data_IF_411044119802
#
_entry.id   IF_411044119802
#
_cell.length_a   1.000
_cell.length_b   1.000
_cell.length_c   1.000
_cell.angle_alpha   90.00
_cell.angle_beta   90.00
_cell.angle_gamma   90.00
#
_symmetry.space_group_name_H-M   'P 1'
#
loop_
_entity.id
_entity.type
_entity.pdbx_description
1 polymer ?
#
# COMPACT_ATOMS: atom_id res chain seq x y z
N UNK A 1 -10.67 -17.56 -11.97
CA UNK A 1 -9.54 -16.69 -10.98
C UNK A 1 -8.38 -16.87 -11.48
N UNK A 2 -7.21 -16.12 -11.47
CA UNK A 2 -5.73 -16.32 -11.58
C UNK A 2 -5.69 -17.23 -10.82
N UNK A 3 -4.45 -17.83 -10.49
CA UNK A 3 -3.69 -18.76 -9.40
C UNK A 3 -2.96 -17.23 -8.77
N UNK A 4 -2.38 -17.43 -7.61
CA UNK A 4 -0.99 -16.38 -7.17
C UNK A 4 0.27 -16.26 -7.91
N UNK A 5 0.45 -17.96 -8.39
CA UNK A 5 1.66 -17.32 -8.96
C UNK A 5 1.66 -16.92 -10.67
N UNK A 6 0.50 -17.10 -11.45
CA UNK A 6 0.19 -15.94 -12.41
C UNK A 6 0.12 -14.59 -11.72
N UNK A 7 -0.53 -14.07 -10.72
CA UNK A 7 -0.28 -12.89 -10.34
C UNK A 7 0.92 -12.45 -9.50
N UNK A 8 2.13 -13.04 -9.42
CA UNK A 8 3.53 -12.28 -8.98
C UNK A 8 3.95 -12.39 -10.53
N UNK A 9 3.67 -13.25 -11.52
CA UNK A 9 4.45 -13.04 -13.00
C UNK A 9 4.34 -11.98 -13.62
N UNK A 10 2.58 -11.54 -13.04
CA UNK A 10 2.21 -10.34 -13.86
C UNK A 10 3.15 -9.07 -13.30
N UNK A 11 2.73 -9.31 -11.73
CA UNK A 11 3.43 -8.35 -10.82
C UNK A 11 4.71 -8.12 -11.39
N UNK A 12 5.65 -8.86 -11.13
CA UNK A 12 7.09 -8.97 -11.99
C UNK A 12 7.19 -8.56 -13.28
N UNK A 13 6.70 -8.97 -14.78
CA UNK A 13 6.53 -8.51 -15.93
C UNK A 13 6.68 -6.74 -15.99
N UNK A 14 5.19 -6.15 -14.94
CA UNK A 14 4.72 -5.13 -14.97
C UNK A 14 6.04 -4.44 -14.52
N UNK A 15 6.79 -4.88 -13.48
CA UNK A 15 7.79 -4.49 -12.54
C UNK A 15 9.15 -3.55 -13.70
N UNK A 16 8.97 -5.05 -14.81
CA UNK A 16 9.91 -4.92 -15.65
C UNK A 16 9.96 -4.32 -16.69
N UNK A 17 8.37 -3.71 -16.93
CA UNK A 17 8.17 -2.97 -18.05
C UNK A 17 8.64 -1.26 -17.37
N UNK A 18 7.88 -1.44 -15.72
CA UNK A 18 8.52 -0.22 -15.32
C UNK A 18 9.71 0.74 -15.40
N UNK A 19 10.67 -0.45 -14.81
CA UNK A 19 12.49 -0.55 -15.27
C UNK A 19 12.94 0.19 -16.39
N UNK A 20 12.25 0.10 -17.74
CA UNK A 20 12.38 0.18 -18.71
C UNK A 20 12.59 1.69 -19.12
N UNK A 21 11.74 2.44 -18.16
CA UNK A 21 11.09 3.92 -17.97
C UNK A 21 12.62 4.64 -17.01
N UNK A 22 13.37 5.02 -18.16
CA UNK A 22 14.46 5.47 -16.89
C UNK A 22 14.28 6.65 -16.06
N UNK A 23 13.57 7.44 -16.67
CA UNK A 23 12.27 8.54 -15.01
C UNK A 23 12.26 7.55 -14.36
N UNK A 24 11.89 6.61 -13.89
CA UNK A 24 11.47 5.88 -13.00
C UNK A 24 12.73 5.30 -12.00
N UNK A 25 13.54 5.25 -12.71
CA UNK A 25 14.88 4.38 -11.93
C UNK A 25 15.29 4.81 -10.28
N UNK A 26 14.61 5.80 -10.07
CA UNK A 26 14.77 6.14 -8.27
C UNK A 26 13.67 5.84 -7.39
N UNK A 27 12.35 5.73 -8.61
CA UNK A 27 10.64 5.58 -7.87
C UNK A 27 10.88 4.41 -7.02
N UNK A 28 10.19 4.14 -5.89
CA UNK A 28 10.30 3.22 -4.99
C UNK A 28 8.74 2.66 -5.89
N UNK A 29 8.75 1.33 -5.74
CA UNK A 29 7.50 -0.01 -5.80
C UNK A 29 6.91 -0.89 -5.18
N UNK A 30 6.19 -1.20 -4.42
CA UNK A 30 5.39 -2.42 -3.25
C UNK A 30 4.98 -2.49 -3.83
N UNK A 31 4.21 -4.22 -3.74
CA UNK A 31 2.78 -4.78 -4.06
C UNK A 31 2.07 -4.62 -2.90
N UNK A 32 0.60 -4.23 -2.56
CA UNK A 32 -0.49 -3.85 -1.68
C UNK A 32 -1.81 -4.40 -1.71
N UNK A 33 -1.89 -5.34 -2.82
CA UNK A 33 -2.80 -6.09 -3.25
C UNK A 33 -2.78 -7.14 -2.48
N UNK A 34 -4.25 -8.23 -2.38
CA UNK A 34 -4.66 -9.25 -1.91
C UNK A 34 -4.08 -10.49 -2.68
N UNK A 35 -4.74 -11.89 -2.60
CA UNK A 35 -4.37 -12.76 -3.58
C UNK A 35 -5.15 -12.86 -4.61
N UNK A 36 -6.20 -11.79 -5.06
CA UNK A 36 -7.26 -11.93 -6.20
C UNK A 36 -6.60 -10.28 -7.06
N UNK A 37 -5.71 -9.79 -6.71
CA UNK A 37 -5.75 -8.47 -7.59
C UNK A 37 -4.24 -8.15 -7.37
N UNK A 38 -3.31 -7.46 -8.43
CA UNK A 38 -2.27 -6.93 -8.22
C UNK A 38 -2.31 -5.40 -8.05
N UNK A 39 -2.40 -5.01 -6.86
CA UNK A 39 -2.07 -3.36 -6.87
C UNK A 39 -0.68 -3.01 -6.05
N UNK A 40 -0.56 -1.85 -7.23
CA UNK A 40 1.28 -1.15 -7.07
C UNK A 40 1.30 -0.17 -6.24
N UNK A 41 1.79 0.33 -5.25
CA UNK A 41 2.27 1.79 -4.41
C UNK A 41 3.51 2.10 -5.28
N UNK A 42 3.61 3.30 -6.10
CA UNK A 42 4.56 4.28 -6.35
C UNK A 42 4.42 5.13 -6.03
N UNK A 43 6.24 6.01 -5.93
CA UNK A 43 5.75 7.26 -5.65
C UNK A 43 6.53 8.38 -6.54
N UNK A 44 5.59 7.93 -8.44
CA UNK A 44 6.07 8.46 -9.21
C UNK A 44 4.83 9.98 -8.85
N UNK A 45 5.27 10.96 -9.33
CA UNK A 45 4.92 12.42 -9.81
C UNK A 45 3.60 12.35 -10.55
N UNK A 46 2.55 12.73 -10.32
CA UNK A 46 1.35 12.71 -11.18
C UNK A 46 1.05 10.96 -11.40
N UNK A 47 1.06 10.30 -10.40
CA UNK A 47 0.84 9.00 -10.36
C UNK A 47 -0.83 9.15 -9.92
N UNK A 48 -1.69 8.63 -10.82
CA UNK A 48 -1.62 7.37 -10.95
C UNK A 48 -2.04 7.72 -12.54
N UNK A 49 -2.57 9.53 -13.25
CA UNK A 49 -2.58 9.17 -14.66
C UNK A 49 -1.23 9.61 -15.05
N UNK A 50 0.20 9.84 -14.63
CA UNK A 50 1.18 10.11 -15.47
C UNK A 50 2.04 8.68 -15.65
N UNK A 51 1.92 7.66 -14.55
CA UNK A 51 1.93 6.72 -15.10
C UNK A 51 1.00 5.88 -16.12
N UNK A 52 0.05 5.58 -16.22
CA UNK A 52 -0.83 5.29 -16.95
C UNK A 52 -0.31 5.55 -18.68
N UNK A 53 -0.86 6.94 -18.87
CA UNK A 53 -0.43 7.61 -19.56
C UNK A 53 1.28 7.35 -20.63
N UNK A 54 2.16 7.03 -19.92
CA UNK A 54 3.31 6.24 -20.51
C UNK A 54 2.97 4.52 -20.76
N UNK A 55 2.34 3.66 -19.79
CA UNK A 55 2.36 2.37 -19.59
C UNK A 55 1.67 2.70 -21.09
N UNK A 56 0.43 3.37 -21.27
CA UNK A 56 -0.57 3.15 -22.61
C UNK A 56 0.27 2.95 -23.99
N UNK A 57 1.55 4.21 -24.04
CA UNK A 57 2.18 5.19 -24.82
C UNK A 57 3.59 3.96 -25.32
N UNK A 58 3.64 2.62 -24.64
CA UNK A 58 4.82 2.18 -25.10
C UNK A 58 4.47 1.70 -26.07
N UNK A 59 5.73 1.40 -27.37
CA UNK A 59 5.36 0.43 -28.10
C UNK A 59 5.05 -0.92 -27.65
N UNK A 60 4.06 -1.55 -28.60
CA UNK A 60 3.56 -2.84 -28.43
C UNK A 60 3.14 -3.19 -26.98
N UNK A 61 2.73 -2.51 -26.27
CA UNK A 61 2.29 -2.38 -24.84
C UNK A 61 1.08 -2.79 -24.07
N UNK A 62 1.26 -3.59 -23.74
CA UNK A 62 0.36 -5.17 -23.04
C UNK A 62 -0.82 -4.33 -22.43
N UNK A 63 -0.54 -3.08 -21.94
CA UNK A 63 -1.29 -2.51 -21.21
C UNK A 63 -2.95 -1.60 -21.71
N UNK A 64 -3.87 -2.41 -21.42
CA UNK A 64 -5.16 -1.65 -22.08
C UNK A 64 -6.19 -1.12 -21.11
N UNK A 65 -6.77 0.58 -21.12
CA UNK A 65 -7.30 0.47 -20.69
C UNK A 65 -9.08 -0.10 -20.74
N UNK A 66 -9.52 -0.39 -19.56
CA UNK A 66 -11.11 -0.57 -19.77
C UNK A 66 -11.53 0.40 -18.25
N UNK A 67 -13.15 0.74 -18.24
CA UNK A 67 -13.21 2.04 -17.30
C UNK A 67 -12.21 3.36 -17.31
N UNK A 68 -12.87 4.33 -16.65
CA UNK A 68 -12.42 4.83 -16.11
C UNK A 68 -13.36 5.76 -15.06
N UNK A 69 -11.99 5.32 -14.00
CA UNK A 69 -11.86 5.91 -12.44
C UNK A 69 -11.68 7.10 -11.98
N UNK A 70 -12.04 7.83 -12.16
CA UNK A 70 -11.96 9.34 -11.69
C UNK A 70 -12.09 9.60 -10.19
N UNK A 71 -10.76 9.90 -9.21
CA UNK A 71 -10.49 10.28 -7.85
C UNK A 71 -10.01 12.01 -7.58
N UNK A 72 -11.17 12.57 -6.97
CA UNK A 72 -10.45 13.87 -6.60
C UNK A 72 -9.73 14.50 -5.83
N UNK A 73 -8.68 15.14 -6.11
CA UNK A 73 -7.42 15.54 -5.32
C UNK A 73 -7.38 17.01 -4.99
N UNK A 74 -6.91 17.11 -3.21
CA UNK A 74 -7.15 18.16 -2.64
C UNK A 74 -6.24 18.79 -2.73
N UNK A 75 -5.84 20.43 -2.81
CA UNK A 75 -4.77 21.00 -2.78
C UNK A 75 -3.50 20.62 -2.07
N UNK A 76 -3.59 20.06 -1.21
CA UNK A 76 -2.37 19.44 -0.32
C UNK A 76 -1.99 18.40 -0.72
N UNK A 77 -2.07 17.62 -1.67
CA UNK A 77 -1.58 16.92 -2.86
C UNK A 77 -1.13 15.66 -2.63
N UNK A 78 -0.81 14.94 -1.17
CA UNK A 78 -0.37 13.47 -0.76
C UNK A 78 -1.31 12.56 -1.47
N UNK A 79 -1.12 11.64 -2.46
CA UNK A 79 -1.88 10.80 -2.49
C UNK A 79 -1.37 9.51 -2.16
N UNK A 80 -0.60 9.41 -1.39
CA UNK A 80 -0.57 8.30 0.16
C UNK A 80 0.61 9.41 1.41
N UNK A 81 -0.06 9.92 1.99
CA UNK A 81 1.28 10.26 3.35
C UNK A 81 2.54 9.07 3.38
N UNK A 82 1.97 7.90 3.30
CA UNK A 82 2.91 6.82 4.05
C UNK A 82 3.42 5.74 2.70
N UNK A 83 4.68 5.66 2.75
CA UNK A 83 4.80 5.07 1.49
C UNK A 83 6.05 3.60 2.66
N UNK A 84 5.20 2.63 2.30
CA UNK A 84 5.75 1.29 3.05
C UNK A 84 7.12 0.91 3.81
N UNK A 85 8.16 1.12 4.34
CA UNK A 85 9.52 0.56 4.47
C UNK A 85 9.84 -0.12 3.60
N UNK A 86 8.99 -1.13 3.03
CA UNK A 86 9.31 -2.52 2.16
C UNK A 86 9.41 -1.77 0.63
N UNK A 87 9.22 -1.11 0.68
CA UNK A 87 9.36 -0.17 -1.06
C UNK A 87 10.87 -0.22 -1.12
N UNK A 88 10.99 -0.63 -2.50
CA UNK A 88 12.74 -0.56 -2.74
C UNK A 88 12.46 0.00 -4.53
N UNK A 89 13.73 1.16 -4.27
CA UNK A 89 13.81 1.75 -5.62
C UNK A 89 13.83 0.57 -6.90
N UNK A 90 13.34 1.42 -8.60
CA UNK A 90 13.26 0.46 -9.35
C UNK A 90 14.18 -0.09 -9.77
N UNK A 91 15.43 1.20 -9.78
CA UNK A 91 16.63 0.59 -10.25
C UNK A 91 17.26 -0.25 -9.31
N UNK A 92 17.33 -0.83 -8.19
CA UNK A 92 17.61 -1.72 -7.31
C UNK A 92 16.93 -3.04 -7.35
N UNK A 93 16.12 -3.49 -7.51
CA UNK A 93 15.13 -4.81 -7.65
C UNK A 93 15.78 -5.03 -8.91
N UNK A 94 16.38 -6.80 -8.21
CA UNK A 94 16.68 -7.83 -9.20
C UNK A 94 15.39 -8.14 -10.50
N UNK A 95 15.54 -8.24 -11.27
CA UNK A 95 14.51 -9.12 -12.53
C UNK A 95 13.43 -10.33 -11.75
N UNK A 96 12.37 -10.06 -12.36
CA UNK A 96 11.90 -11.38 -11.56
C UNK A 96 11.60 -11.16 -10.19
N UNK A 97 11.79 -10.09 -9.48
CA UNK A 97 11.47 -9.85 -8.21
C UNK A 97 10.36 -9.39 -7.55
N UNK A 98 9.08 -9.67 -7.02
CA UNK A 98 8.35 -8.91 -6.54
C UNK A 98 8.11 -8.08 -4.98
N UNK A 99 8.19 -6.82 -4.81
CA UNK A 99 8.44 -6.32 -3.36
C UNK A 99 7.05 -6.15 -2.82
N UNK A 100 6.85 -7.46 -2.24
CA UNK A 100 6.01 -7.42 -1.09
C UNK A 100 5.75 -6.47 0.44
N UNK A 101 4.49 -5.83 -0.03
CA UNK A 101 4.42 -4.52 1.23
C UNK A 101 4.77 -5.94 2.76
N UNK A 102 5.52 -5.03 4.28
CA UNK A 102 5.69 -6.17 4.98
C UNK A 102 4.10 -6.58 5.75
N UNK A 103 3.92 -7.23 6.47
CA UNK A 103 3.10 -7.67 7.67
C UNK A 103 2.57 -6.36 8.59
N UNK A 104 3.90 -5.33 8.68
CA UNK A 104 3.70 -4.20 9.88
C UNK A 104 3.64 -2.68 8.97
N UNK A 105 4.43 -2.72 7.74
CA UNK A 105 3.11 -1.88 6.79
C UNK A 105 1.99 -2.63 6.40
N UNK A 106 1.77 -2.90 6.38
CA UNK A 106 0.33 -3.46 5.47
C UNK A 106 -0.53 -3.03 6.67
N UNK A 107 -0.18 -3.63 8.07
CA UNK A 107 -1.46 -3.16 9.47
C UNK A 107 -1.48 -1.34 9.80
N UNK A 108 -0.18 -1.16 9.08
CA UNK A 108 0.15 0.96 9.37
C UNK A 108 -1.05 1.45 8.34
N UNK A 109 -0.74 0.90 7.12
CA UNK A 109 -1.19 1.26 5.64
C UNK A 109 -2.91 0.99 5.87
N UNK A 110 -3.46 0.35 6.67
CA UNK A 110 -4.82 -0.44 6.85
C UNK A 110 -5.60 0.57 7.95
N UNK A 111 -4.49 1.18 9.11
CA UNK A 111 -4.81 2.03 10.18
C UNK A 111 -5.23 3.26 9.48
N UNK A 112 -3.72 3.68 8.40
CA UNK A 112 -3.69 5.30 8.26
C UNK A 112 -4.91 5.11 7.37
N UNK A 113 -5.72 4.26 6.22
CA UNK A 113 -6.83 4.17 5.56
C UNK A 113 -8.03 4.20 6.15
N UNK A 114 -8.12 3.68 7.43
CA UNK A 114 -9.64 3.60 7.49
C UNK A 114 -10.52 4.93 7.69
N UNK A 115 -9.68 5.73 8.27
CA UNK A 115 -10.59 6.85 8.21
C UNK A 115 -10.83 8.14 6.82
N UNK A 116 -10.02 7.49 5.66
CA UNK A 116 -9.77 8.16 4.40
C UNK A 116 -10.51 7.18 4.07
N UNK A 117 -11.69 5.93 3.67
CA UNK A 117 -11.88 5.42 2.82
C UNK A 117 -13.62 6.46 2.98
N UNK A 118 -14.42 6.30 1.63
CA UNK A 118 -15.24 6.67 1.75
C UNK A 118 -16.42 5.99 1.97
N UNK A 119 -16.59 4.69 1.54
CA UNK A 119 -17.80 3.26 2.18
C UNK A 119 -17.23 3.31 3.99
N UNK A 120 -18.37 3.15 4.48
CA UNK A 120 -18.03 2.28 5.99
C UNK A 120 -18.01 1.26 5.75
N UNK A 121 -18.40 0.39 5.13
CA UNK A 121 -17.98 -0.89 4.88
C UNK A 121 -16.81 -1.40 4.68
N UNK A 122 -15.43 -0.45 3.78
CA UNK A 122 -13.82 -0.61 4.14
C UNK A 122 -13.52 -0.03 4.95
N UNK A 123 -14.09 0.77 5.59
CA UNK A 123 -13.69 1.39 7.06
C UNK A 123 -13.72 0.37 8.15
N UNK A 124 -14.62 -0.52 8.11
CA UNK A 124 -14.92 -1.59 8.76
C UNK A 124 -13.93 -3.02 8.45
N UNK A 125 -13.80 -2.84 6.77
CA UNK A 125 -12.66 -4.32 6.76
C UNK A 125 -11.13 -3.63 7.05
N UNK A 126 -10.78 -2.49 6.84
CA UNK A 126 -9.19 -1.78 7.01
C UNK A 126 -9.18 -1.83 8.62
N UNK A 127 -10.05 -2.03 9.41
CA UNK A 127 -9.82 -2.08 11.20
C UNK A 127 -9.79 -3.46 11.47
N UNK A 128 -10.74 -4.05 10.58
CA UNK A 128 -10.71 -5.62 11.30
C UNK A 128 -9.13 -6.52 10.54
N UNK A 129 -8.77 -5.79 9.31
CA UNK A 129 -7.46 -6.47 9.34
C UNK A 129 -6.88 -6.04 9.76
N UNK A 130 -6.16 -4.81 10.06
CA UNK A 130 -5.23 -4.72 10.90
C UNK A 130 -5.39 -4.59 12.45
N UNK A 131 -6.86 -5.06 12.60
CA UNK A 131 -6.53 -5.94 14.52
C UNK A 131 -5.88 -7.46 14.37
N UNK A 132 -6.28 -7.96 12.78
CA UNK A 132 -6.02 -9.00 12.89
C UNK A 132 -4.26 -9.54 13.05
N UNK A 133 -3.81 -8.36 11.88
CA UNK A 133 -2.59 -8.23 11.74
C UNK A 133 -1.39 -7.96 12.98
N UNK A 134 -2.40 -6.83 13.66
CA UNK A 134 -1.57 -6.45 14.78
C UNK A 134 -1.09 -8.20 15.99
N UNK A 135 -2.80 -8.41 16.19
CA UNK A 135 -2.48 -9.51 17.54
C UNK A 135 -1.86 -10.26 17.05
N UNK A 136 -1.64 -11.38 15.02
CA UNK A 136 -0.98 -12.18 14.92
C UNK A 136 0.93 -11.40 14.87
N UNK A 137 1.14 -10.53 14.99
CA UNK A 137 2.48 -9.60 14.81
C UNK A 137 2.99 -9.85 16.42
N UNK A 138 2.16 -9.31 17.36
CA UNK A 138 2.27 -9.08 18.36
C UNK A 138 2.56 -11.01 19.18
N UNK A 139 1.90 -11.18 18.57
CA UNK A 139 1.66 -12.86 19.45
C UNK A 139 3.70 -13.21 18.91
N UNK A 140 4.45 -12.85 17.94
CA UNK A 140 5.68 -13.16 17.70
C UNK A 140 6.65 -11.99 18.27
N UNK A 141 6.22 -11.43 19.04
CA UNK A 141 6.87 -9.89 19.90
C UNK A 141 6.29 -8.58 20.27
N UNK A 142 6.69 -7.55 20.81
CA UNK A 142 6.68 -6.68 21.00
C UNK A 142 6.82 -5.89 19.75
N UNK A 143 5.76 -5.10 18.59
CA UNK A 143 6.00 -4.37 17.72
C UNK A 143 7.24 -3.15 17.93
N UNK A 144 7.97 -2.97 17.02
CA UNK A 144 8.71 -1.66 17.24
C UNK A 144 8.41 -0.66 15.38
N UNK A 145 7.65 -0.28 15.69
CA UNK A 145 7.58 0.81 14.41
C UNK A 145 8.64 2.00 14.64
N UNK A 146 8.50 2.28 12.80
CA UNK A 146 9.95 3.49 12.51
C UNK A 146 9.00 4.62 12.88
N UNK A 147 9.71 6.13 12.76
CA UNK A 147 8.97 7.18 12.92
C UNK A 147 8.41 7.28 11.99
N UNK A 148 8.12 6.94 10.78
CA UNK A 148 7.21 7.03 9.47
C UNK A 148 6.18 5.99 9.61
N UNK A 149 5.91 5.03 10.43
CA UNK A 149 4.97 3.81 10.70
C UNK A 149 3.80 4.84 11.80
N UNK A 150 4.73 4.92 13.07
CA UNK A 150 4.51 5.62 14.22
C UNK A 150 3.65 6.96 13.70
N UNK A 151 4.34 7.69 12.68
CA UNK A 151 3.06 9.34 12.60
C UNK A 151 2.01 8.80 11.40
N UNK A 152 2.20 7.82 10.62
CA UNK A 152 1.01 7.07 9.60
C UNK A 152 -0.02 6.52 10.74
N UNK A 153 -0.04 5.68 11.65
CA UNK A 153 -0.47 5.29 13.29
C UNK A 153 -1.20 6.71 13.67
N UNK A 154 -0.51 7.56 14.25
CA UNK A 154 -0.98 8.30 14.80
C UNK A 154 -2.03 8.94 13.73
N UNK A 155 -2.37 9.60 12.97
CA UNK A 155 -3.24 10.20 12.11
C UNK A 155 -4.57 9.43 11.79
N UNK A 156 -4.41 8.13 12.09
CA UNK A 156 -5.53 6.87 11.78
C UNK A 156 -5.79 6.20 12.74
N UNK A 157 -5.63 6.46 13.67
CA UNK A 157 -5.81 5.69 15.10
C UNK A 157 -7.17 6.22 15.66
N UNK A 158 -7.55 7.53 15.43
CA UNK A 158 -8.90 7.68 16.03
C UNK A 158 -10.09 6.91 15.38
N UNK A 159 -9.45 7.00 14.32
CA UNK A 159 -11.29 6.66 13.29
C UNK A 159 -10.69 5.25 13.74
N UNK A 160 -9.78 3.97 13.69
CA UNK A 160 -10.33 2.48 13.99
C UNK A 160 -11.10 2.26 15.21
N UNK A 161 -10.91 2.82 16.38
CA UNK A 161 -11.91 1.99 17.01
C UNK A 161 -13.66 2.04 16.79
N UNK A 162 -13.85 3.08 16.32
CA UNK A 162 -15.21 3.56 15.11
C UNK A 162 -15.70 2.23 14.67
N UNK A 163 -14.90 1.74 13.90
CA UNK A 163 -15.27 0.49 12.95
C UNK A 163 -14.29 -0.79 13.61
N UNK A 164 -13.55 -1.12 14.01
CA UNK A 164 -13.24 -2.44 14.83
C UNK A 164 -13.58 -2.93 15.97
N UNK A 165 -13.43 -3.85 16.22
CA UNK A 165 -14.30 -4.36 17.78
C UNK A 165 -12.87 -4.11 19.30
N UNK A 166 -11.79 -3.41 18.69
CA UNK A 166 -10.40 -3.27 19.99
C UNK A 166 -11.03 -1.89 20.41
N UNK A 167 -10.34 -1.51 21.70
CA UNK A 167 -10.33 -0.13 22.31
C UNK A 167 -9.29 0.88 21.27
N UNK A 168 -9.14 2.02 21.90
CA UNK A 168 -7.92 2.98 21.83
C UNK A 168 -6.87 2.49 22.43
N UNK A 169 -7.06 2.14 23.60
CA UNK A 169 -6.21 1.70 24.54
C UNK A 169 -5.30 0.26 24.29
N UNK A 170 -6.03 -0.60 23.54
CA UNK A 170 -5.35 -1.98 23.28
C UNK A 170 -5.33 -1.99 21.82
N UNK A 171 -5.07 -0.45 21.12
CA UNK A 171 -4.27 0.06 19.79
C UNK A 171 -3.03 0.35 20.32
N UNK A 172 -2.91 1.82 21.09
CA UNK A 172 -1.93 2.43 21.81
C UNK A 172 -0.76 1.00 22.23
N UNK A 173 -1.66 -0.13 23.57
CA UNK A 173 -0.37 -0.94 24.06
C UNK A 173 0.12 -2.03 22.48
N UNK A 174 -0.79 -2.26 21.74
CA UNK A 174 -0.27 -3.31 20.77
C UNK A 174 0.82 -2.74 19.64
N UNK A 175 0.53 -1.08 19.69
CA UNK A 175 1.27 -0.50 18.77
C UNK A 175 2.92 -0.05 19.26
N UNK A 176 2.53 0.04 20.89
CA UNK A 176 3.96 0.48 21.70
C UNK A 176 3.68 1.88 21.53
N UNK A 177 2.80 2.67 21.61
CA UNK A 177 2.51 4.32 21.74
C UNK A 177 2.20 4.24 23.19
N UNK A 178 2.98 4.66 23.91
CA UNK A 178 2.72 5.33 25.33
C UNK A 178 1.62 6.20 25.70
N UNK A 179 1.13 5.59 26.70
CA UNK A 179 -0.81 5.86 26.78
C UNK A 179 -0.84 7.42 27.42
#
# INVERSE_FOLDING_TARGET
>A
MSSRAELETVAANVIGILKTISEYADNRVTIIGGLADVDFMVNVSNAPRGVKEKLLALPDSPFIQQAQLFYYKTPSGSLSPYMPAAARKLRDLPLGTVPYISAVDLAVFKIYSCGLRAERSKRRTDAFDAENLIAELTRQGPLSLTNEQRSAVEKGLDDVPAYGGKSKEWWKEKLGLSA
#
